data_IF_564424644711
#
_entry.id   IF_564424644711
#
_cell.length_a   1.000
_cell.length_b   1.000
_cell.length_c   1.000
_cell.angle_alpha   90.00
_cell.angle_beta   90.00
_cell.angle_gamma   90.00
#
_symmetry.space_group_name_H-M   'P 1'
#
loop_
_entity.id
_entity.type
_entity.pdbx_description
1 polymer ?
#
# COMPACT_ATOMS: atom_id res chain seq x y z
N UNK A 1 26.42 -9.81 11.32
CA UNK A 1 25.46 -8.67 11.06
C UNK A 1 25.18 -7.48 12.44
N UNK A 2 25.36 -6.76 12.96
CA UNK A 2 25.20 -6.45 14.19
C UNK A 2 23.86 -6.70 14.77
N UNK A 3 23.64 -7.36 15.70
CA UNK A 3 21.90 -7.44 16.00
C UNK A 3 20.89 -6.66 16.47
N UNK A 4 21.84 -5.73 16.59
CA UNK A 4 20.77 -4.24 16.81
C UNK A 4 20.73 -3.74 15.65
N UNK A 5 20.95 -3.42 14.21
CA UNK A 5 20.64 -3.23 12.89
C UNK A 5 19.69 -3.93 12.57
N UNK A 6 20.28 -5.74 12.81
CA UNK A 6 18.62 -6.12 12.01
C UNK A 6 17.45 -6.30 12.91
N UNK A 7 17.45 -5.93 14.30
CA UNK A 7 16.29 -5.51 14.80
C UNK A 7 15.80 -4.11 14.34
N UNK A 8 16.51 -3.40 14.37
CA UNK A 8 16.17 -1.65 13.39
C UNK A 8 15.68 -1.94 12.44
N UNK A 9 15.88 -2.93 11.38
CA UNK A 9 15.67 -3.23 10.20
C UNK A 9 14.13 -4.34 10.08
N UNK A 10 14.31 -4.77 10.92
CA UNK A 10 13.17 -5.57 11.30
C UNK A 10 11.77 -4.62 11.70
N UNK A 11 12.29 -3.68 12.92
CA UNK A 11 11.07 -2.66 13.45
C UNK A 11 10.67 -1.80 11.94
N UNK A 12 11.67 -1.20 11.69
CA UNK A 12 11.20 -0.55 10.11
C UNK A 12 10.27 -1.03 8.99
N UNK A 13 10.58 -2.05 8.81
CA UNK A 13 9.73 -2.88 7.52
C UNK A 13 7.94 -3.33 8.52
N UNK A 14 7.91 -3.57 9.59
CA UNK A 14 7.15 -3.99 10.37
C UNK A 14 6.14 -2.45 10.55
N UNK A 15 6.73 -1.35 10.96
CA UNK A 15 5.66 0.50 10.49
C UNK A 15 5.52 0.48 9.11
N UNK A 16 6.53 0.29 8.00
CA UNK A 16 6.21 0.24 7.00
C UNK A 16 5.12 -0.34 6.57
N UNK A 17 4.84 -1.84 6.90
CA UNK A 17 3.43 -2.15 6.35
C UNK A 17 2.36 -2.17 7.66
N UNK A 18 2.54 -1.61 8.41
CA UNK A 18 1.49 -1.16 9.18
C UNK A 18 0.83 0.03 9.10
N UNK A 19 1.36 1.12 8.05
CA UNK A 19 1.72 2.96 7.21
C UNK A 19 0.98 1.96 5.89
N UNK A 20 1.32 1.39 5.48
CA UNK A 20 0.42 1.08 4.65
C UNK A 20 -0.91 0.30 4.72
N UNK A 21 -1.21 -0.35 6.03
CA UNK A 21 -2.52 -0.85 6.54
C UNK A 21 -3.56 0.09 6.49
N UNK A 22 -2.62 1.16 7.14
CA UNK A 22 -3.59 2.21 7.77
C UNK A 22 -4.00 3.20 6.97
N UNK A 23 -3.13 3.42 5.37
CA UNK A 23 -3.53 4.14 4.61
C UNK A 23 -4.84 3.49 3.32
N UNK A 24 -4.61 2.19 3.65
CA UNK A 24 -5.84 1.27 2.97
C UNK A 24 -6.62 1.76 3.38
N UNK A 25 -6.89 1.35 5.23
CA UNK A 25 -8.54 1.78 5.97
C UNK A 25 -8.82 2.84 5.49
N UNK A 26 -7.99 3.88 5.14
CA UNK A 26 -8.06 5.11 5.39
C UNK A 26 -8.80 5.54 3.73
N UNK A 27 -8.85 5.22 3.24
CA UNK A 27 -9.13 5.12 1.53
C UNK A 27 -10.45 4.69 1.44
N UNK A 28 -10.22 3.76 2.01
CA UNK A 28 -12.03 2.71 1.77
C UNK A 28 -13.08 3.42 2.97
N UNK A 29 -12.31 3.81 4.08
CA UNK A 29 -13.46 4.73 4.59
C UNK A 29 -13.49 6.14 4.31
N UNK A 30 -12.98 6.69 4.30
CA UNK A 30 -13.31 7.89 2.81
C UNK A 30 -13.91 7.53 1.81
N UNK A 31 -14.19 6.45 1.01
CA UNK A 31 -14.79 6.23 0.07
C UNK A 31 -16.31 5.96 0.48
N UNK A 32 -16.43 5.23 1.72
CA UNK A 32 -17.65 4.67 2.28
C UNK A 32 -18.18 6.17 3.19
N UNK A 33 -17.07 7.28 3.66
CA UNK A 33 -18.34 8.44 3.82
C UNK A 33 -18.67 8.80 2.82
N UNK A 34 -18.04 9.23 1.45
CA UNK A 34 -18.81 9.73 0.59
C UNK A 34 -19.50 9.72 -0.06
N UNK A 35 -19.63 8.08 -0.28
CA UNK A 35 -21.04 7.20 -0.34
C UNK A 35 -22.14 7.78 0.32
N UNK A 36 -22.01 7.16 1.76
CA UNK A 36 -23.09 7.82 2.78
C UNK A 36 -23.59 9.16 2.57
N UNK A 37 -23.01 10.17 2.58
CA UNK A 37 -23.04 11.41 2.15
C UNK A 37 -24.10 12.02 0.74
N UNK A 38 -23.78 10.88 -0.27
CA UNK A 38 -24.49 10.68 -2.00
C UNK A 38 -25.58 9.96 -1.39
N UNK A 39 -25.38 9.21 -0.40
CA UNK A 39 -27.17 8.64 -0.40
C UNK A 39 -28.17 9.01 0.86
N UNK A 40 -27.24 10.01 1.94
CA UNK A 40 -28.29 10.93 2.25
C UNK A 40 -28.83 11.54 1.81
N UNK A 41 -28.49 12.48 0.34
CA UNK A 41 -29.56 13.53 -0.54
C UNK A 41 -29.30 13.35 -1.71
N UNK A 42 -29.66 12.13 -1.51
CA UNK A 42 -29.39 11.38 -3.92
C UNK A 42 -30.67 11.98 -4.69
N UNK A 43 -29.82 13.04 -5.31
CA UNK A 43 -30.40 13.09 -6.55
C UNK A 43 -30.20 11.98 -8.09
N UNK A 44 -30.52 11.61 -8.93
CA UNK A 44 -30.51 10.85 -10.15
C UNK A 44 -30.35 12.09 -11.57
N UNK A 45 -29.38 11.83 -12.23
CA UNK A 45 -29.34 12.72 -13.60
C UNK A 45 -28.93 12.28 -14.25
N UNK A 46 -29.18 12.34 -15.57
CA UNK A 46 -28.07 12.12 -17.00
C UNK A 46 -27.01 12.97 -17.08
N UNK A 47 -26.06 12.44 -17.49
CA UNK A 47 -24.04 13.21 -17.41
C UNK A 47 -23.88 12.98 -18.55
N UNK A 48 -23.45 13.95 -19.72
CA UNK A 48 -22.39 13.59 -20.42
C UNK A 48 -21.14 13.54 -20.43
N UNK A 49 -20.21 12.65 -20.33
CA UNK A 49 -18.95 12.39 -20.25
C UNK A 49 -18.32 13.11 -21.13
N UNK A 50 -17.71 14.27 -20.50
CA UNK A 50 -16.94 14.74 -21.59
C UNK A 50 -15.28 14.45 -21.29
N UNK A 51 -14.55 14.12 -21.20
CA UNK A 51 -13.38 12.64 -20.80
C UNK A 51 -13.25 12.23 -20.13
N UNK A 52 -12.73 10.98 -20.42
CA UNK A 52 -12.90 9.83 -19.61
C UNK A 52 -11.33 9.07 -19.61
N UNK A 53 -10.51 7.92 -18.72
CA UNK A 53 -9.08 7.72 -18.69
C UNK A 53 -9.03 6.55 -17.57
N UNK A 54 -8.15 6.13 -17.24
CA UNK A 54 -8.02 4.99 -16.68
C UNK A 54 -8.50 5.32 -14.75
N UNK A 55 -8.62 6.86 -14.71
CA UNK A 55 -8.35 6.99 -13.38
C UNK A 55 -9.26 7.83 -12.84
N UNK A 56 -9.79 8.98 -14.08
CA UNK A 56 -10.44 9.92 -13.85
C UNK A 56 -11.86 9.85 -14.55
N UNK A 57 -12.14 10.66 -14.86
CA UNK A 57 -14.10 11.36 -15.70
C UNK A 57 -14.14 12.33 -15.11
N UNK A 58 -14.34 13.20 -16.29
CA UNK A 58 -15.17 14.27 -16.11
C UNK A 58 -16.51 14.45 -16.97
N UNK A 59 -17.03 14.79 -16.30
CA UNK A 59 -18.79 14.83 -16.84
C UNK A 59 -19.51 16.14 -16.26
N UNK A 60 -20.29 16.80 -17.41
CA UNK A 60 -21.36 18.01 -17.26
C UNK A 60 -22.75 17.62 -16.80
N UNK A 61 -23.41 17.66 -15.77
CA UNK A 61 -24.89 17.41 -16.11
C UNK A 61 -25.76 18.77 -15.36
N UNK A 62 -27.14 18.63 -15.53
CA UNK A 62 -27.85 19.47 -15.21
C UNK A 62 -28.28 19.11 -13.84
N UNK A 63 -28.40 20.15 -12.47
CA UNK A 63 -28.68 19.20 -11.43
C UNK A 63 -30.29 19.70 -11.75
N UNK A 64 -31.05 19.56 -10.43
CA UNK A 64 -32.47 19.38 -10.07
C UNK A 64 -32.93 21.15 -10.29
N UNK A 65 -32.05 22.06 -9.77
CA UNK A 65 -32.30 23.29 -9.87
C UNK A 65 -32.15 23.78 -10.76
N UNK A 66 -31.41 22.98 -12.34
CA UNK A 66 -31.51 23.79 -13.21
C UNK A 66 -29.82 23.89 -13.93
N UNK A 67 -29.26 24.15 -12.56
CA UNK A 67 -27.96 24.49 -13.07
C UNK A 67 -27.28 23.46 -13.83
N UNK A 68 -25.76 24.15 -14.84
CA UNK A 68 -25.07 23.04 -15.37
C UNK A 68 -23.63 23.33 -14.25
N UNK A 69 -23.95 21.73 -14.09
CA UNK A 69 -22.49 21.41 -12.90
C UNK A 69 -21.36 20.34 -13.51
N UNK A 70 -20.21 20.56 -13.19
CA UNK A 70 -18.97 19.66 -13.75
C UNK A 70 -18.11 19.33 -12.30
N UNK A 71 -18.19 18.28 -11.73
CA UNK A 71 -17.31 18.45 -10.46
C UNK A 71 -16.11 18.26 -10.58
N UNK A 72 -15.24 19.34 -9.98
CA UNK A 72 -14.12 19.47 -9.68
C UNK A 72 -13.00 18.66 -9.84
N UNK A 73 -13.15 16.93 -9.28
CA UNK A 73 -12.24 15.93 -8.79
C UNK A 73 -13.00 14.90 -9.94
N UNK A 74 -14.10 15.01 -11.06
CA UNK A 74 -14.29 13.93 -11.91
C UNK A 74 -15.23 13.37 -10.78
N UNK A 75 -15.75 12.16 -11.32
CA UNK A 75 -16.97 11.25 -10.67
C UNK A 75 -15.84 10.35 -9.97
N UNK A 76 -16.42 9.59 -8.62
CA UNK A 76 -16.10 8.93 -7.84
C UNK A 76 -16.33 7.61 -9.15
N UNK A 77 -15.17 6.50 -8.77
CA UNK A 77 -15.27 5.33 -9.52
C UNK A 77 -15.57 5.13 -11.30
N UNK A 78 -14.13 6.16 -11.87
CA UNK A 78 -14.60 6.42 -13.26
C UNK A 78 -14.31 5.21 -14.12
N UNK A 79 -13.98 3.94 -13.82
CA UNK A 79 -14.25 3.08 -14.42
C UNK A 79 -15.16 2.74 -15.34
N UNK A 80 -14.25 1.92 -16.91
CA UNK A 80 -14.92 1.72 -17.79
C UNK A 80 -16.28 2.71 -18.51
N UNK A 81 -15.58 4.11 -18.47
CA UNK A 81 -16.32 4.90 -18.64
C UNK A 81 -15.46 5.02 -20.40
N UNK A 82 -16.42 6.17 -21.11
CA UNK A 82 -15.85 6.39 -22.55
C UNK A 82 -16.20 8.06 -22.97
N UNK A 83 -15.80 8.70 -23.67
CA UNK A 83 -15.79 10.03 -23.83
C UNK A 83 -17.16 10.03 -24.70
N UNK A 84 -18.07 11.20 -24.47
CA UNK A 84 -19.11 11.40 -25.55
C UNK A 84 -20.16 10.34 -24.58
N UNK A 85 -20.20 9.16 -23.85
CA UNK A 85 -21.24 8.32 -23.47
C UNK A 85 -22.02 9.01 -22.68
N UNK A 86 -23.35 8.61 -22.97
CA UNK A 86 -24.17 9.46 -21.60
C UNK A 86 -24.48 8.29 -20.78
N UNK A 87 -24.66 8.72 -19.15
CA UNK A 87 -24.93 7.94 -18.22
C UNK A 87 -25.66 8.54 -17.19
N UNK A 88 -26.07 7.84 -16.57
CA UNK A 88 -27.00 8.08 -14.82
C UNK A 88 -26.02 8.12 -14.28
N UNK A 89 -26.24 9.29 -13.39
CA UNK A 89 -25.14 9.78 -12.46
C UNK A 89 -25.87 10.00 -10.90
N UNK A 90 -25.48 9.68 -10.12
CA UNK A 90 -26.29 9.92 -8.69
C UNK A 90 -25.26 10.96 -7.45
N UNK A 91 -25.67 12.05 -7.36
CA UNK A 91 -24.99 13.13 -6.44
C UNK A 91 -25.68 13.49 -5.25
N UNK A 92 -24.86 14.19 -4.68
CA UNK A 92 -25.47 14.73 -3.41
C UNK A 92 -25.62 16.47 -3.71
N UNK A 93 -27.50 16.34 -3.61
CA UNK A 93 -27.91 17.66 -3.79
C UNK A 93 -27.47 18.74 -3.00
N UNK A 94 -26.73 18.48 -1.91
CA UNK A 94 -26.09 19.66 -0.90
C UNK A 94 -24.70 19.79 -1.37
N UNK A 95 -23.73 19.19 -1.97
CA UNK A 95 -22.65 19.22 -2.91
C UNK A 95 -22.60 18.57 -4.29
N UNK A 96 -22.77 18.95 -5.23
CA UNK A 96 -22.74 18.72 -6.70
C UNK A 96 -21.37 17.70 -6.69
N UNK A 97 -20.14 18.54 -6.42
CA UNK A 97 -19.28 18.05 -6.36
C UNK A 97 -19.01 16.31 -6.23
N UNK A 98 -19.46 15.91 -5.09
CA UNK A 98 -19.68 14.53 -4.93
C UNK A 98 -20.25 13.83 -5.89
N UNK A 99 -20.62 13.19 -6.96
CA UNK A 99 -20.80 12.07 -8.08
C UNK A 99 -20.38 11.03 -7.88
N UNK A 100 -21.06 10.05 -9.04
CA UNK A 100 -20.49 9.06 -9.11
C UNK A 100 -21.96 8.52 -9.89
N UNK A 101 -20.97 6.93 -10.92
CA UNK A 101 -22.10 6.44 -11.86
C UNK A 101 -22.89 5.59 -11.12
N UNK A 102 -24.20 6.11 -11.65
CA UNK A 102 -25.43 5.46 -10.97
C UNK A 102 -25.01 3.67 -10.61
N UNK A 103 -25.36 3.29 -9.16
CA UNK A 103 -25.52 1.80 -8.76
C UNK A 103 -23.87 1.61 -8.72
N UNK A 104 -22.80 2.25 -8.57
CA UNK A 104 -21.35 1.78 -7.78
C UNK A 104 -21.28 2.81 -6.80
N UNK A 105 -20.50 1.99 -6.15
CA UNK A 105 -20.47 2.50 -4.46
C UNK A 105 -18.86 2.07 -4.20
N UNK A 106 -18.04 2.66 -2.75
CA UNK A 106 -17.70 2.07 -2.08
C UNK A 106 -17.17 0.71 -2.03
N UNK A 107 -17.61 0.31 -2.38
CA UNK A 107 -17.50 -1.78 -2.39
C UNK A 107 -16.39 -1.91 -3.70
N UNK A 108 -16.53 -1.10 -4.38
CA UNK A 108 -15.68 -0.95 -5.47
C UNK A 108 -13.91 -0.74 -5.35
N UNK A 109 -14.09 0.13 -4.25
CA UNK A 109 -12.21 0.35 -3.77
C UNK A 109 -12.02 -0.84 -2.78
N UNK A 110 -12.69 -1.25 -2.25
CA UNK A 110 -12.09 -2.48 -1.53
C UNK A 110 -11.03 -3.47 -2.21
N UNK A 111 -11.66 -3.67 -3.30
CA UNK A 111 -10.34 -4.88 -4.33
C UNK A 111 -9.48 -4.32 -4.24
N UNK A 112 -9.16 -3.04 -4.81
CA UNK A 112 -7.88 -2.33 -4.31
C UNK A 112 -7.01 -2.37 -3.29
N UNK A 113 -7.75 -1.73 -3.09
CA UNK A 113 -7.03 -1.35 -0.94
C UNK A 113 -6.35 -2.70 -0.66
N UNK A 114 -7.42 -3.59 -0.78
CA UNK A 114 -6.83 -5.44 0.11
C UNK A 114 -5.96 -5.79 -0.95
N UNK A 115 -5.90 -5.36 -2.52
CA UNK A 115 -5.08 -5.99 -2.90
C UNK A 115 -3.22 -5.75 -2.70
N UNK A 116 -3.47 -3.92 -2.61
CA UNK A 116 -2.40 -3.22 -2.40
C UNK A 116 -1.76 -3.60 -0.71
N UNK A 117 -2.92 -3.59 0.03
CA UNK A 117 -2.31 -4.38 1.38
C UNK A 117 -1.80 -5.67 1.44
N UNK A 118 -2.10 -6.39 0.78
CA UNK A 118 -2.34 -8.26 0.63
C UNK A 118 -0.48 -7.69 0.23
N UNK A 119 -0.16 -7.59 -1.42
CA UNK A 119 1.14 -6.97 -1.59
C UNK A 119 1.87 -6.69 -0.91
N UNK A 120 1.73 -5.45 0.03
CA UNK A 120 2.77 -4.70 0.79
C UNK A 120 2.99 -5.70 1.97
N UNK A 121 2.31 -6.83 2.67
CA UNK A 121 2.83 -7.35 3.57
C UNK A 121 3.86 -8.53 2.62
N UNK A 122 3.09 -9.06 1.68
CA UNK A 122 4.04 -9.88 1.14
C UNK A 122 5.59 -9.69 0.80
N UNK A 123 5.67 -8.24 0.59
CA UNK A 123 7.19 -7.84 0.01
C UNK A 123 7.42 -7.93 1.88
N UNK A 124 6.81 -6.61 2.55
CA UNK A 124 7.77 -7.03 4.07
C UNK A 124 7.72 -8.15 4.43
N UNK A 125 7.17 -9.60 4.21
CA UNK A 125 6.95 -10.53 4.80
C UNK A 125 8.68 -11.14 4.12
N UNK A 126 8.75 -11.05 2.86
CA UNK A 126 9.84 -11.53 1.76
C UNK A 126 11.24 -11.23 2.43
N UNK A 127 11.09 -9.93 2.34
CA UNK A 127 12.58 -8.82 3.24
C UNK A 127 12.87 -9.58 4.85
N UNK A 128 11.66 -9.65 4.82
CA UNK A 128 11.78 -10.21 6.87
C UNK A 128 12.67 -11.42 6.43
N UNK A 129 12.04 -11.82 5.31
CA UNK A 129 12.80 -13.55 5.32
C UNK A 129 14.13 -13.37 4.72
N UNK A 130 14.54 -12.63 3.71
CA UNK A 130 15.70 -11.97 3.24
C UNK A 130 16.50 -11.97 3.99
N UNK A 131 16.17 -10.54 5.36
CA UNK A 131 17.30 -10.59 6.21
C UNK A 131 17.63 -11.76 7.31
N UNK A 132 16.87 -12.62 7.60
CA UNK A 132 17.07 -13.46 8.29
C UNK A 132 18.07 -14.39 7.77
N UNK A 133 17.74 -14.62 6.35
CA UNK A 133 18.36 -15.49 5.61
C UNK A 133 20.12 -14.79 5.58
N UNK A 134 19.96 -13.50 5.28
CA UNK A 134 21.54 -13.34 5.21
C UNK A 134 22.12 -13.10 6.45
N UNK A 135 21.33 -12.74 7.39
CA UNK A 135 22.06 -12.99 9.27
C UNK A 135 22.55 -14.27 8.97
N UNK A 136 21.79 -15.69 8.81
CA UNK A 136 22.23 -17.00 9.05
C UNK A 136 23.51 -16.89 8.55
N UNK A 137 23.30 -16.99 7.12
CA UNK A 137 24.83 -17.27 6.37
C UNK A 137 25.79 -16.57 7.21
N UNK A 138 25.95 -15.39 7.25
CA UNK A 138 27.00 -14.23 8.10
C UNK A 138 27.44 -14.71 9.23
N UNK A 139 26.38 -15.69 9.86
CA UNK A 139 26.78 -16.56 11.47
C UNK A 139 27.70 -17.72 10.72
N UNK A 140 27.00 -18.26 10.12
CA UNK A 140 27.49 -19.75 10.00
C UNK A 140 29.17 -19.60 9.23
N UNK A 141 29.21 -18.51 8.39
CA UNK A 141 30.64 -17.90 8.16
C UNK A 141 31.75 -17.71 9.19
N UNK A 142 31.32 -16.57 9.73
CA UNK A 142 31.78 -16.74 11.07
C UNK A 142 32.38 -17.47 12.15
N UNK A 143 31.35 -18.36 12.20
CA UNK A 143 31.83 -19.94 12.93
C UNK A 143 32.70 -20.64 12.55
N UNK A 144 32.35 -20.78 10.82
CA UNK A 144 33.63 -21.66 10.18
C UNK A 144 34.93 -21.13 10.26
N UNK A 145 35.47 -19.95 10.15
CA UNK A 145 36.41 -19.34 10.39
C UNK A 145 37.22 -19.07 11.91
N UNK A 146 36.69 -19.04 12.79
CA UNK A 146 36.75 -19.26 14.25
C UNK A 146 37.16 -20.57 14.13
N UNK A 147 36.42 -21.76 13.72
CA UNK A 147 37.38 -22.94 14.29
C UNK A 147 38.48 -23.39 13.11
N UNK A 148 38.53 -22.75 11.77
CA UNK A 148 39.71 -22.67 11.10
C UNK A 148 40.81 -22.01 11.59
N UNK A 149 40.67 -21.13 12.89
CA UNK A 149 41.86 -20.57 13.37
C UNK A 149 42.88 -20.95 14.16
N UNK A 150 41.64 -21.79 15.06
CA UNK A 150 41.72 -22.56 16.04
C UNK A 150 42.52 -23.94 15.61
N UNK A 151 42.64 -24.54 14.04
CA UNK A 151 43.01 -25.45 13.54
C UNK A 151 44.35 -25.22 13.28
N UNK A 152 45.08 -23.83 13.06
CA UNK A 152 46.64 -23.78 12.94
C UNK A 152 47.27 -24.56 13.79
N UNK A 153 47.87 -25.53 13.67
CA UNK A 153 49.05 -25.88 14.54
C UNK A 153 50.36 -25.44 14.68
N UNK A 154 50.99 -24.39 14.57
CA UNK A 154 51.94 -22.88 14.29
C UNK A 154 51.21 -22.25 15.66
N UNK A 155 50.36 -22.28 15.80
CA UNK A 155 49.76 -21.22 17.03
C UNK A 155 49.83 -22.17 18.76
N UNK A 156 49.60 -23.91 18.15
CA UNK A 156 49.57 -24.62 19.41
C UNK A 156 51.33 -24.75 19.83
N UNK A 157 51.99 -25.07 19.18
CA UNK A 157 53.31 -24.83 19.49
C UNK A 157 54.06 -23.96 19.94
N UNK A 158 53.49 -22.85 19.59
CA UNK A 158 54.22 -21.16 20.26
C UNK A 158 53.59 -21.04 21.66
N UNK A 159 52.47 -21.70 21.82
CA UNK A 159 52.19 -21.44 24.23
C UNK A 159 52.68 -23.23 24.17
N UNK A 160 53.22 -24.22 23.94
CA UNK A 160 53.86 -24.84 24.56
C UNK A 160 55.47 -24.47 24.81
N UNK A 161 56.12 -24.33 24.10
CA UNK A 161 57.51 -23.88 24.10
C UNK A 161 57.55 -22.57 25.31
N UNK A 162 56.65 -21.21 25.33
CA UNK A 162 56.41 -19.99 26.35
C UNK A 162 55.94 -21.03 27.91
N UNK A 163 55.81 -22.55 27.64
CA UNK A 163 55.21 -23.08 28.99
C UNK A 163 56.82 -23.39 29.89
N UNK A 164 57.74 -23.83 29.13
CA UNK A 164 58.93 -24.41 29.27
C UNK A 164 59.91 -23.61 29.88
N UNK A 165 59.63 -22.44 29.56
CA UNK A 165 60.70 -21.48 29.59
C UNK A 165 60.72 -20.49 31.21
N UNK A 166 59.66 -21.07 31.77
CA UNK A 166 59.47 -20.19 33.82
C UNK A 166 59.83 -21.44 34.47
#
# INVERSE_FOLDING_TARGET
MNPTILRRAQIVLLVLGMVVTTMGLVLVAGCHRNDSQIDDNMATVMADVVSADRLHAAVNFQTVDGDFHSPRLGLLYPTELTQGQRISVEYDVTNPDLARPAGRNWTLAIVPALSIMVVGWLVVGALMVLLAEINRRMLARGSAQADGDSADPEVAAEQEDGAIAR
#
